data_IF_286379427565
#
_entry.id   IF_286379427565
#
_cell.length_a   1.000
_cell.length_b   1.000
_cell.length_c   1.000
_cell.angle_alpha   90.00
_cell.angle_beta   90.00
_cell.angle_gamma   90.00
#
_symmetry.space_group_name_H-M   'P 1'
#
loop_
_entity.id
_entity.type
_entity.pdbx_description
1 polymer ?
#
# COMPACT_ATOMS: atom_id res chain seq x y z
N UNK A 1 -19.48 4.36 -3.71
CA UNK A 1 -19.49 4.23 -3.33
C UNK A 1 -19.47 4.48 -3.05
N UNK A 2 -19.52 4.60 -2.74
CA UNK A 2 -19.36 4.25 -2.26
C UNK A 2 -19.79 5.18 -1.38
N UNK A 3 -19.48 5.08 -0.65
CA UNK A 3 -19.61 5.57 0.75
C UNK A 3 -18.65 5.38 1.73
N UNK A 4 -17.91 6.17 2.12
CA UNK A 4 -16.78 5.55 2.64
C UNK A 4 -16.98 6.14 4.76
N UNK A 5 -18.07 6.59 4.72
CA UNK A 5 -18.71 6.66 5.72
C UNK A 5 -19.15 5.69 6.88
N UNK A 6 -19.38 4.83 6.69
CA UNK A 6 -19.65 4.01 7.31
C UNK A 6 -18.28 2.85 7.53
N UNK A 7 -17.14 3.01 6.64
CA UNK A 7 -16.26 1.73 6.86
C UNK A 7 -15.21 2.31 7.85
N UNK A 8 -14.25 1.22 8.07
CA UNK A 8 -13.21 1.23 8.48
C UNK A 8 -11.97 0.54 7.44
N UNK A 9 -11.41 1.04 7.80
CA UNK A 9 -9.82 1.46 7.09
C UNK A 9 -8.99 0.88 7.77
N UNK A 10 -7.86 -0.08 7.36
CA UNK A 10 -6.33 -0.29 8.56
C UNK A 10 -5.26 0.08 7.49
N UNK A 11 -4.44 1.25 7.79
CA UNK A 11 -3.49 1.69 7.65
C UNK A 11 -1.94 1.43 8.18
N UNK A 12 -1.27 1.28 7.19
CA UNK A 12 0.22 0.61 7.67
C UNK A 12 1.42 1.23 7.07
N UNK A 13 2.31 1.04 7.51
CA UNK A 13 3.47 0.99 6.87
C UNK A 13 3.86 0.44 5.82
N UNK A 14 4.07 0.99 4.43
CA UNK A 14 4.71 -0.23 2.87
C UNK A 14 5.93 -0.89 3.58
N UNK A 15 5.71 -1.96 2.88
CA UNK A 15 7.61 -2.92 3.47
C UNK A 15 8.51 -2.11 2.17
N UNK A 16 7.97 -1.88 1.47
CA UNK A 16 8.84 -1.48 0.45
C UNK A 16 9.58 0.13 -0.29
N UNK A 17 8.26 0.77 0.28
CA UNK A 17 8.60 1.89 0.04
C UNK A 17 7.90 3.04 1.35
N UNK A 18 8.77 4.27 0.96
CA UNK A 18 8.75 5.14 2.12
C UNK A 18 6.69 5.84 2.50
N UNK A 19 5.90 5.20 1.91
CA UNK A 19 4.49 5.15 2.04
C UNK A 19 3.73 4.50 2.83
N UNK A 20 2.48 5.22 2.98
CA UNK A 20 1.62 3.67 3.80
C UNK A 20 0.68 3.48 3.22
N UNK A 21 0.01 2.42 3.41
CA UNK A 21 -0.93 1.51 2.30
C UNK A 21 -2.29 1.57 3.34
N UNK A 22 -3.55 1.56 2.47
CA UNK A 22 -4.30 1.91 3.01
C UNK A 22 -5.35 0.77 2.36
N UNK A 23 -6.01 -0.07 3.36
CA UNK A 23 -7.21 -1.54 3.29
C UNK A 23 -8.22 -0.90 3.89
N UNK A 24 -9.41 -0.76 2.53
CA UNK A 24 -10.46 -1.22 3.14
C UNK A 24 -10.78 -2.46 3.87
N UNK A 25 -11.36 -2.41 5.39
CA UNK A 25 -11.37 -3.13 6.40
C UNK A 25 -11.87 -4.96 5.87
N UNK A 26 -12.84 -4.77 4.90
CA UNK A 26 -13.15 -6.28 4.75
C UNK A 26 -11.91 -6.68 3.27
N UNK A 27 -11.62 -6.08 2.65
CA UNK A 27 -10.13 -6.84 2.44
C UNK A 27 -8.88 -7.01 3.05
N UNK A 28 -8.65 -6.21 4.07
CA UNK A 28 -7.76 -6.67 5.31
C UNK A 28 -8.61 -7.72 6.20
N UNK A 29 -9.45 -7.39 6.25
CA UNK A 29 -10.08 -9.31 7.26
C UNK A 29 -9.70 -10.10 6.05
N UNK A 30 -9.78 -10.38 4.70
CA UNK A 30 -9.71 -11.10 4.18
C UNK A 30 -8.18 -11.82 3.81
N UNK A 31 -7.78 -10.39 3.81
CA UNK A 31 -6.01 -10.63 3.64
C UNK A 31 -5.72 -11.61 5.25
N UNK A 32 -6.30 -11.33 6.21
CA UNK A 32 -5.47 -11.74 7.53
C UNK A 32 -5.78 -12.83 7.83
N UNK A 33 -6.99 -13.27 7.44
CA UNK A 33 -7.80 -14.98 7.32
C UNK A 33 -6.21 -16.03 6.77
N UNK A 34 -5.87 -15.24 5.47
CA UNK A 34 -4.50 -15.69 5.00
C UNK A 34 -3.51 -16.31 5.81
N UNK A 35 -3.12 -15.00 6.32
CA UNK A 35 -2.03 -14.69 6.86
C UNK A 35 -2.27 -15.43 8.72
N UNK A 36 -3.09 -15.14 9.08
CA UNK A 36 -3.64 -16.23 10.30
C UNK A 36 -3.33 -17.83 10.11
N UNK A 37 -3.01 -17.92 8.50
CA UNK A 37 -2.84 -19.81 8.58
C UNK A 37 -1.67 -20.02 8.45
N UNK A 38 -0.76 -19.15 8.78
CA UNK A 38 0.72 -19.63 9.04
C UNK A 38 0.99 -19.99 10.04
N UNK A 39 2.22 -20.45 10.17
CA UNK A 39 2.77 -21.50 11.40
C UNK A 39 3.62 -20.44 12.17
N UNK A 40 3.30 -19.91 13.50
CA UNK A 40 3.98 -18.48 13.82
C UNK A 40 5.16 -18.99 14.67
N UNK A 41 5.19 -20.29 14.90
CA UNK A 41 6.40 -21.08 15.42
C UNK A 41 7.99 -20.53 14.31
N UNK A 42 7.60 -20.72 13.34
CA UNK A 42 8.63 -20.63 12.19
C UNK A 42 9.17 -19.18 12.49
N UNK A 43 10.01 -18.97 12.22
CA UNK A 43 11.26 -17.50 12.95
C UNK A 43 10.31 -17.01 11.64
N UNK A 44 10.72 -16.94 10.25
CA UNK A 44 10.25 -16.45 8.87
C UNK A 44 9.31 -15.88 8.59
N UNK A 45 8.13 -16.66 9.09
CA UNK A 45 6.82 -16.90 9.27
C UNK A 45 6.69 -15.43 10.09
N UNK A 46 6.95 -15.32 11.45
CA UNK A 46 6.61 -14.23 12.60
C UNK A 46 7.45 -13.24 12.43
N UNK A 47 8.76 -13.09 11.53
CA UNK A 47 9.27 -12.14 11.11
C UNK A 47 8.50 -11.23 10.22
N UNK A 48 7.79 -12.33 9.13
CA UNK A 48 7.35 -11.44 7.98
C UNK A 48 6.17 -11.16 8.17
N UNK A 49 5.28 -11.50 9.05
CA UNK A 49 3.88 -10.92 10.03
C UNK A 49 4.31 -9.95 10.58
N UNK A 50 5.39 -9.55 11.00
CA UNK A 50 5.70 -8.79 11.80
C UNK A 50 6.15 -7.31 10.80
N UNK A 51 7.04 -7.74 9.92
CA UNK A 51 7.44 -6.11 8.93
C UNK A 51 5.85 -6.14 8.33
N UNK A 52 5.40 -7.30 7.71
CA UNK A 52 3.60 -6.64 7.24
C UNK A 52 2.74 -5.93 7.87
N UNK A 53 3.26 -5.80 9.19
CA UNK A 53 2.02 -5.28 10.31
C UNK A 53 2.19 -4.27 10.64
N UNK A 54 3.37 -3.83 10.60
CA UNK A 54 4.32 -2.65 11.01
C UNK A 54 3.64 -1.62 10.90
N UNK A 55 3.20 -0.93 12.09
CA UNK A 55 2.50 0.44 12.28
C UNK A 55 1.17 0.45 11.80
N UNK A 56 0.21 -0.64 12.14
CA UNK A 56 -0.72 -0.95 11.71
C UNK A 56 -1.76 -0.05 13.01
N UNK A 57 -2.84 0.54 11.97
CA UNK A 57 -3.86 1.13 12.80
C UNK A 57 -5.15 1.36 12.13
N UNK A 58 -5.96 1.03 13.01
CA UNK A 58 -7.44 0.92 12.61
C UNK A 58 -7.94 2.28 12.41
N UNK A 59 -8.97 2.92 11.27
CA UNK A 59 -9.05 4.41 11.27
C UNK A 59 -10.84 4.40 10.79
N UNK A 60 -11.28 5.12 11.64
CA UNK A 60 -12.50 5.59 11.10
C UNK A 60 -12.19 7.53 10.09
N UNK A 61 -13.39 7.56 8.93
CA UNK A 61 -13.68 8.16 8.70
C UNK A 61 -14.69 9.64 9.59
N UNK A 62 -13.88 10.68 9.91
CA UNK A 62 -14.60 11.60 10.07
C UNK A 62 -16.08 11.70 9.82
N UNK A 63 -16.96 12.48 10.07
CA UNK A 63 -17.87 13.25 10.13
C UNK A 63 -18.30 13.78 8.42
N UNK A 64 -16.91 14.55 8.16
CA UNK A 64 -16.60 14.94 6.70
C UNK A 64 -16.03 13.97 5.94
N UNK A 65 -15.77 12.90 6.27
CA UNK A 65 -15.43 11.63 5.01
C UNK A 65 -14.03 11.66 5.40
N UNK A 66 -12.91 12.24 6.44
CA UNK A 66 -11.30 12.35 5.97
C UNK A 66 -10.84 11.08 7.10
N UNK A 67 -10.30 10.97 6.96
CA UNK A 67 -9.02 9.60 7.50
C UNK A 67 -8.03 10.48 8.61
N UNK A 68 -8.08 10.39 9.62
CA UNK A 68 -6.83 10.82 10.58
C UNK A 68 -5.61 9.95 10.50
N UNK A 69 -4.11 10.47 9.88
CA UNK A 69 -2.99 9.28 10.20
C UNK A 69 -2.45 10.18 11.19
N UNK A 70 -2.01 8.55 12.19
CA UNK A 70 -1.08 9.18 13.11
C UNK A 70 -0.09 9.74 12.93
N UNK A 71 0.78 10.13 13.80
CA UNK A 71 1.74 11.01 13.93
C UNK A 71 2.89 9.83 13.36
N UNK A 72 2.62 8.87 14.24
CA UNK A 72 4.30 7.88 13.74
C UNK A 72 3.95 7.50 12.35
N UNK A 73 2.77 7.49 11.78
CA UNK A 73 2.68 6.87 10.20
C UNK A 73 2.83 8.26 9.54
N UNK A 74 2.30 9.68 9.72
CA UNK A 74 2.89 10.28 9.19
C UNK A 74 4.62 10.77 9.06
N UNK A 75 5.32 10.48 10.43
CA UNK A 75 6.42 10.70 9.77
C UNK A 75 7.20 9.53 9.14
N UNK A 76 6.82 8.49 9.30
CA UNK A 76 7.54 6.88 8.59
C UNK A 76 7.58 7.91 6.85
N UNK A 77 6.00 8.24 6.62
CA UNK A 77 6.08 8.40 5.12
C UNK A 77 6.05 9.80 5.14
N UNK A 78 7.04 10.47 6.08
CA UNK A 78 7.43 12.13 5.46
C UNK A 78 6.36 12.71 4.89
N UNK A 79 5.42 12.76 5.39
CA UNK A 79 4.07 13.26 5.06
C UNK A 79 3.98 14.83 5.55
N UNK A 80 3.89 15.71 3.98
CA UNK A 80 3.85 16.80 4.15
C UNK A 80 2.64 17.48 3.73
N UNK A 81 2.84 18.93 3.07
CA UNK A 81 1.37 20.09 2.85
C UNK A 81 0.85 18.96 1.81
N UNK A 82 1.26 18.37 0.84
CA UNK A 82 0.74 17.94 -0.13
C UNK A 82 0.68 16.26 -0.49
N UNK A 83 0.35 15.50 -0.44
CA UNK A 83 0.22 14.20 -0.46
C UNK A 83 -0.06 13.81 -1.91
N UNK A 84 0.26 12.42 -2.45
CA UNK A 84 -0.69 12.03 -3.35
C UNK A 84 -1.30 10.38 -3.13
N UNK A 85 -2.44 10.07 -3.19
CA UNK A 85 -3.19 9.14 -3.09
C UNK A 85 -3.15 7.98 -4.05
N UNK A 86 -2.57 7.07 -4.64
CA UNK A 86 -2.94 6.09 -5.79
C UNK A 86 -3.61 4.45 -5.59
N UNK A 87 -4.18 4.25 -6.34
CA UNK A 87 -4.57 2.74 -6.05
C UNK A 87 -4.11 2.21 -7.02
N UNK A 88 -3.77 0.81 -5.71
CA UNK A 88 -2.74 0.04 -6.02
C UNK A 88 -3.59 -1.52 -5.95
N UNK A 89 -4.55 -1.77 -6.51
CA UNK A 89 -4.95 -2.95 -6.84
C UNK A 89 -6.05 -3.04 -5.72
N UNK A 90 -5.96 -4.13 -4.51
CA UNK A 90 -7.35 -4.15 -3.65
C UNK A 90 -6.84 -2.86 -2.41
N UNK A 91 -5.89 -2.04 -2.69
CA UNK A 91 -5.52 -0.89 -1.42
C UNK A 91 -5.26 0.44 -2.20
N UNK A 92 -4.90 1.31 -1.63
CA UNK A 92 -4.59 2.35 -1.93
C UNK A 92 -3.41 2.98 -1.18
N UNK A 93 -2.28 3.31 -1.36
CA UNK A 93 -1.43 4.42 -1.43
C UNK A 93 -1.44 5.83 -1.03
N UNK A 94 -0.77 6.15 0.03
CA UNK A 94 -0.63 7.37 0.62
C UNK A 94 0.80 7.84 0.59
N UNK A 95 1.28 8.96 0.01
CA UNK A 95 2.62 9.56 -0.65
C UNK A 95 2.94 10.75 -0.11
N UNK A 96 3.73 10.72 0.16
CA UNK A 96 4.47 12.61 0.34
C UNK A 96 4.59 12.76 -1.44
N UNK A 97 4.30 13.87 -1.79
CA UNK A 97 4.49 14.46 -2.87
C UNK A 97 5.60 14.23 -3.53
N UNK A 98 6.45 14.68 -3.17
CA UNK A 98 8.00 15.09 -3.51
C UNK A 98 8.46 13.52 -3.30
N UNK A 99 8.39 12.55 -2.26
CA UNK A 99 9.01 11.05 -2.38
C UNK A 99 8.16 10.33 -3.72
N UNK A 100 6.62 10.77 -3.87
CA UNK A 100 6.23 10.07 -5.13
C UNK A 100 6.96 10.38 -6.38
N UNK A 101 6.96 11.76 -6.32
CA UNK A 101 7.51 12.36 -7.65
C UNK A 101 8.82 11.31 -7.91
N UNK A 102 9.57 11.50 -6.83
CA UNK A 102 10.96 10.51 -7.00
C UNK A 102 10.89 9.24 -7.22
N UNK A 103 9.92 8.80 -6.26
CA UNK A 103 9.76 7.11 -7.28
C UNK A 103 9.74 6.82 -8.55
N UNK A 104 9.01 8.07 -8.68
CA UNK A 104 8.22 7.67 -10.48
C UNK A 104 9.10 8.18 -11.87
N UNK A 105 9.72 8.83 -11.54
CA UNK A 105 10.87 9.67 -12.20
C UNK A 105 11.82 8.56 -12.89
N UNK A 106 12.04 8.54 -14.34
CA UNK A 106 12.98 7.27 -14.49
C UNK A 106 12.95 7.93 -15.70
N UNK A 107 14.11 7.47 -16.61
CA UNK A 107 14.12 7.76 -18.10
C UNK A 107 13.19 6.86 -19.05
N UNK A 108 13.31 6.97 -20.21
CA UNK A 108 12.67 6.32 -21.05
C UNK A 108 13.24 4.67 -21.06
N UNK A 109 14.68 4.82 -21.22
CA UNK A 109 15.12 3.47 -21.44
C UNK A 109 15.61 2.75 -20.04
N UNK A 110 15.17 3.40 -18.87
CA UNK A 110 15.00 2.87 -17.80
C UNK A 110 13.75 2.19 -17.57
N UNK A 111 12.47 2.84 -17.92
CA UNK A 111 11.43 2.46 -18.21
C UNK A 111 11.27 0.80 -18.92
N UNK A 112 11.89 1.41 -19.99
CA UNK A 112 11.62 0.06 -21.07
C UNK A 112 12.23 -1.12 -20.66
N UNK A 113 13.32 -1.08 -19.71
CA UNK A 113 14.21 -2.50 -19.42
C UNK A 113 13.53 -2.61 -18.30
N UNK A 114 12.99 -1.90 -17.38
CA UNK A 114 12.48 -2.62 -16.60
C UNK A 114 11.64 -2.85 -16.80
N UNK A 115 10.24 -2.63 -17.59
CA UNK A 115 9.18 -3.11 -18.54
C UNK A 115 9.25 -4.81 -19.32
N UNK A 116 10.42 -4.72 -19.48
CA UNK A 116 10.83 -6.03 -20.49
C UNK A 116 10.96 -7.20 -19.03
N UNK A 117 11.94 -6.39 -18.22
CA UNK A 117 11.98 -7.30 -16.81
C UNK A 117 10.59 -8.18 -16.24
N UNK A 118 9.59 -7.01 -16.38
CA UNK A 118 9.00 -7.36 -15.50
C UNK A 118 7.56 -7.98 -16.24
N UNK A 119 7.33 -7.72 -17.88
CA UNK A 119 6.32 -8.21 -18.34
C UNK A 119 6.95 -9.16 -19.25
N UNK A 120 7.89 -9.03 -19.93
CA UNK A 120 8.59 -10.02 -20.75
C UNK A 120 7.55 -10.94 -21.05
N UNK A 121 8.12 -11.74 -19.88
CA UNK A 121 7.11 -13.58 -19.68
C UNK A 121 5.76 -13.43 -20.14
N UNK A 122 5.05 -12.12 -19.77
CA UNK A 122 3.46 -12.05 -19.81
C UNK A 122 3.10 -11.79 -21.20
N UNK A 123 4.11 -12.24 -22.10
CA UNK A 123 4.18 -11.86 -23.40
C UNK A 123 3.23 -10.56 -23.63
N UNK A 124 3.49 -9.47 -23.68
CA UNK A 124 2.45 -8.37 -23.84
C UNK A 124 1.18 -8.93 -25.39
N UNK A 125 2.03 -9.18 -26.54
CA UNK A 125 1.35 -9.01 -27.87
C UNK A 125 0.00 -9.97 -27.53
N UNK A 126 0.32 -11.16 -27.07
CA UNK A 126 -0.82 -11.65 -26.69
C UNK A 126 -2.14 -11.06 -26.08
N UNK A 127 -2.24 -10.13 -25.24
CA UNK A 127 -2.97 -9.43 -24.50
C UNK A 127 -3.55 -7.91 -25.42
N UNK A 128 -2.55 -7.61 -26.42
CA UNK A 128 -3.08 -7.05 -27.29
C UNK A 128 -4.39 -7.40 -28.36
N UNK A 129 -4.27 -9.32 -27.99
CA UNK A 129 -5.75 -9.54 -28.92
C UNK A 129 -7.20 -9.79 -27.98
#
# INVERSE_FOLDING_TARGET
>A
MENFGGDSFVVKRSVFQPCLEVYPMSGWEKLMEKINKLNRFQKKNADFIRQFTAGLKTVEPDNAGRLQISKDLTLFANLKKEIVITSAGALFEIWDKEAYEAVITTSEEDFAKLAEEVMGDLNFDDQEE
#
